data_IF_379719944901
#
_entry.id   IF_379719944901
#
_cell.length_a   1.000
_cell.length_b   1.000
_cell.length_c   1.000
_cell.angle_alpha   90.00
_cell.angle_beta   90.00
_cell.angle_gamma   90.00
#
_symmetry.space_group_name_H-M   'P 1'
#
loop_
_entity.id
_entity.type
_entity.pdbx_description
1 polymer ?
#
# COMPACT_ATOMS: atom_id res chain seq x y z
N UNK A 1 2.95 5.66 29.43
CA UNK A 1 2.91 5.30 30.15
C UNK A 1 3.01 5.21 31.67
N UNK A 2 2.91 4.88 32.75
CA UNK A 2 3.08 4.89 34.11
C UNK A 2 4.29 3.70 34.25
N UNK A 3 5.45 4.25 35.24
CA UNK A 3 6.11 3.79 35.49
C UNK A 3 7.20 3.10 36.76
N UNK A 4 7.68 2.27 36.90
CA UNK A 4 8.47 2.18 38.49
C UNK A 4 9.78 1.87 38.21
N UNK A 5 10.86 2.55 38.70
CA UNK A 5 12.27 2.01 38.15
C UNK A 5 12.73 1.28 39.53
N UNK A 6 13.12 0.01 39.47
CA UNK A 6 14.17 -0.75 40.16
C UNK A 6 15.55 -0.20 40.53
N UNK A 7 16.17 -0.48 41.82
CA UNK A 7 17.65 -0.15 41.98
C UNK A 7 18.60 -0.45 41.38
N UNK A 8 18.50 -1.02 39.91
CA UNK A 8 19.77 -0.58 39.05
C UNK A 8 18.87 -0.10 37.88
N UNK A 9 17.87 0.87 38.00
CA UNK A 9 17.58 1.83 37.14
C UNK A 9 16.32 1.35 36.18
N UNK A 10 16.21 0.17 35.79
CA UNK A 10 15.53 -0.47 34.66
C UNK A 10 13.81 0.08 34.91
N UNK A 11 13.18 0.61 33.91
CA UNK A 11 11.88 1.05 34.18
C UNK A 11 11.23 -0.56 34.08
N UNK A 12 9.57 -0.43 34.61
CA UNK A 12 8.71 -1.74 35.20
C UNK A 12 7.42 -1.09 34.61
N UNK A 13 6.95 -1.89 33.95
CA UNK A 13 5.59 -1.17 33.48
C UNK A 13 4.42 -2.78 34.29
N UNK A 14 3.10 -2.03 34.88
CA UNK A 14 1.85 -3.07 35.27
C UNK A 14 1.69 -3.81 33.58
N UNK A 15 1.90 -5.06 33.97
CA UNK A 15 0.84 -5.98 32.99
C UNK A 15 -0.21 -5.23 32.18
N UNK A 16 -0.91 -4.72 33.28
CA UNK A 16 -2.24 -4.55 32.83
C UNK A 16 -2.12 -2.94 32.04
N UNK A 17 -1.71 -2.18 32.45
CA UNK A 17 -1.16 -1.01 31.93
C UNK A 17 -0.45 -1.45 30.75
N UNK A 18 0.33 -2.67 30.64
CA UNK A 18 1.01 -2.44 28.67
C UNK A 18 -0.57 -3.16 28.17
N UNK A 19 -1.28 -3.96 28.48
CA UNK A 19 -2.32 -4.55 27.72
C UNK A 19 -3.18 -3.65 27.51
N UNK A 20 -3.77 -2.97 28.39
CA UNK A 20 -4.47 -1.40 28.01
C UNK A 20 -3.88 -0.50 26.72
N UNK A 21 -2.51 -0.17 27.13
CA UNK A 21 -2.35 0.28 26.01
C UNK A 21 -2.00 0.16 24.66
N UNK A 22 -1.69 -1.57 24.59
CA UNK A 22 -1.60 -2.23 23.79
C UNK A 22 -3.27 -2.16 22.43
N UNK A 23 -4.06 -2.37 23.79
CA UNK A 23 -5.68 -2.64 23.15
C UNK A 23 -5.59 -0.66 22.45
N UNK A 24 -5.51 0.03 22.95
CA UNK A 24 -5.60 1.34 22.41
C UNK A 24 -4.60 2.04 21.49
N UNK A 25 -3.86 0.27 21.17
CA UNK A 25 -2.56 0.81 20.16
C UNK A 25 -3.49 -0.15 18.66
N UNK A 26 -4.55 -0.58 19.01
CA UNK A 26 -5.65 -1.23 18.19
C UNK A 26 -5.21 -1.49 16.49
N UNK A 27 -5.38 -0.17 16.33
CA UNK A 27 -4.60 0.02 14.58
C UNK A 27 -3.29 0.18 14.10
N UNK A 28 -3.13 0.05 13.24
CA UNK A 28 -1.61 0.50 12.29
C UNK A 28 -1.26 1.03 12.49
N UNK A 29 -0.10 1.48 13.06
CA UNK A 29 0.01 2.90 13.42
C UNK A 29 0.99 3.41 11.71
N UNK A 30 0.94 4.64 11.43
CA UNK A 30 1.51 4.97 9.76
C UNK A 30 3.10 4.42 10.00
N UNK A 31 3.66 4.72 11.03
CA UNK A 31 4.79 3.96 10.81
C UNK A 31 5.52 2.61 10.53
N UNK A 32 4.31 1.85 10.94
CA UNK A 32 4.79 0.29 10.90
C UNK A 32 4.08 -0.06 9.02
N UNK A 33 2.81 0.67 8.47
CA UNK A 33 2.27 0.58 7.33
C UNK A 33 3.57 0.98 6.57
N UNK A 34 4.04 2.42 6.63
CA UNK A 34 5.58 2.42 5.54
C UNK A 34 6.84 1.67 6.14
N UNK A 35 7.21 0.63 6.87
CA UNK A 35 8.28 -0.12 7.22
C UNK A 35 7.62 -1.77 6.35
N UNK A 36 6.30 -1.82 6.28
CA UNK A 36 5.85 -3.59 5.66
C UNK A 36 6.01 -2.31 4.17
N UNK A 37 5.98 -1.77 3.71
CA UNK A 37 6.05 -0.98 2.58
C UNK A 37 7.09 -1.26 1.74
N UNK A 38 8.08 0.18 2.24
CA UNK A 38 9.36 0.17 2.42
C UNK A 38 9.94 -1.28 1.89
N UNK A 39 10.04 -2.30 3.01
CA UNK A 39 10.82 -3.24 3.03
C UNK A 39 10.37 -4.16 1.58
N UNK A 40 8.78 -4.58 1.47
CA UNK A 40 8.43 -4.95 0.23
C UNK A 40 8.77 -3.93 -1.28
N UNK A 41 8.66 -2.89 -1.13
CA UNK A 41 9.29 -2.05 -2.37
C UNK A 41 11.12 -2.41 -3.01
N UNK A 42 11.70 -2.63 -1.36
CA UNK A 42 13.19 -2.84 -1.43
C UNK A 42 13.16 -4.70 -2.08
N UNK A 43 12.33 -5.10 -1.65
CA UNK A 43 12.51 -6.62 -2.09
C UNK A 43 12.33 -6.76 -3.77
N UNK A 44 10.66 -6.00 -4.24
CA UNK A 44 10.38 -6.01 -5.83
C UNK A 44 11.29 -5.27 -6.15
N UNK A 45 12.12 -4.24 -6.04
CA UNK A 45 13.31 -3.77 -6.48
C UNK A 45 14.55 -5.12 -7.38
N UNK A 46 14.61 -5.99 -6.35
CA UNK A 46 15.53 -7.11 -6.51
C UNK A 46 14.69 -7.87 -7.57
N UNK A 47 13.60 -8.08 -7.37
CA UNK A 47 13.00 -9.06 -8.83
C UNK A 47 12.39 -8.40 -9.79
N UNK A 48 12.36 -7.25 -9.66
CA UNK A 48 12.79 -6.23 -11.12
C UNK A 48 13.85 -6.19 -12.03
N UNK A 49 14.82 -6.31 -10.57
CA UNK A 49 16.14 -5.96 -11.40
C UNK A 49 16.76 -7.27 -12.03
N UNK A 50 15.80 -8.64 -11.64
CA UNK A 50 16.57 -9.39 -12.58
C UNK A 50 16.11 -9.85 -13.89
N UNK A 51 14.92 -8.59 -14.19
CA UNK A 51 14.73 -9.00 -15.74
C UNK A 51 13.34 -9.51 -15.87
N UNK A 52 12.52 -10.32 -14.80
CA UNK A 52 11.32 -10.52 -14.88
C UNK A 52 10.16 -9.69 -15.59
N UNK A 53 10.23 -8.48 -15.77
CA UNK A 53 9.25 -7.82 -15.78
C UNK A 53 9.46 -7.09 -17.20
N UNK A 54 10.69 -7.24 -18.01
CA UNK A 54 11.23 -7.20 -19.17
C UNK A 54 10.22 -7.67 -20.39
N UNK A 55 9.96 -8.90 -19.86
CA UNK A 55 9.10 -9.92 -20.88
C UNK A 55 7.94 -9.82 -20.31
N UNK A 56 7.22 -8.64 -20.09
CA UNK A 56 6.01 -8.88 -19.65
C UNK A 56 4.90 -8.09 -20.85
N UNK A 57 4.03 -8.32 -22.03
CA UNK A 57 3.77 -7.59 -23.02
C UNK A 57 3.05 -6.22 -22.55
N UNK A 58 2.66 -6.04 -21.28
CA UNK A 58 1.93 -4.88 -20.99
C UNK A 58 2.89 -3.81 -20.54
N UNK A 59 4.22 -4.10 -19.98
CA UNK A 59 5.23 -3.81 -19.81
C UNK A 59 6.36 -3.36 -20.92
N UNK A 60 6.20 -4.27 -21.76
CA UNK A 60 6.98 -3.72 -22.81
C UNK A 60 6.38 -2.59 -23.68
N UNK A 61 5.37 -2.79 -23.89
CA UNK A 61 3.94 -1.71 -24.44
C UNK A 61 4.67 0.24 -23.58
N UNK A 62 4.96 0.24 -22.71
CA UNK A 62 5.00 1.39 -22.20
C UNK A 62 6.28 1.68 -22.40
N UNK A 63 6.57 3.42 -23.03
CA UNK A 63 7.88 4.33 -22.85
C UNK A 63 8.52 3.98 -21.70
N UNK A 64 9.74 4.28 -22.21
CA UNK A 64 10.44 4.32 -20.78
C UNK A 64 10.33 5.79 -19.58
N UNK A 65 9.94 6.63 -20.34
CA UNK A 65 8.76 8.25 -19.83
C UNK A 65 7.88 7.73 -18.93
N UNK A 66 6.99 6.51 -19.74
CA UNK A 66 5.38 6.17 -18.41
C UNK A 66 6.11 5.30 -17.52
N UNK A 67 7.16 4.67 -17.82
CA UNK A 67 7.84 3.46 -16.70
C UNK A 67 8.25 4.47 -15.39
N UNK A 68 9.05 5.56 -15.97
CA UNK A 68 9.66 6.50 -14.92
C UNK A 68 8.14 7.47 -14.02
N UNK A 69 7.73 7.65 -14.75
CA UNK A 69 6.12 8.09 -14.05
C UNK A 69 5.22 7.21 -12.89
N UNK A 70 4.92 6.21 -14.02
CA UNK A 70 4.38 5.12 -12.95
C UNK A 70 4.82 4.90 -11.55
N UNK A 71 6.73 5.16 -11.48
CA UNK A 71 7.59 4.55 -10.54
C UNK A 71 7.06 5.90 -9.35
N UNK A 72 6.95 7.30 -9.92
CA UNK A 72 6.69 8.33 -9.25
C UNK A 72 5.02 7.96 -8.72
N UNK A 73 4.28 7.69 -9.73
CA UNK A 73 2.77 7.42 -9.20
C UNK A 73 2.55 6.37 -8.18
N UNK A 74 2.94 5.38 -8.20
CA UNK A 74 3.62 4.14 -7.39
C UNK A 74 4.07 4.79 -6.03
N UNK A 75 4.96 5.46 -5.62
CA UNK A 75 5.36 5.75 -4.82
C UNK A 75 3.98 6.83 -3.87
N UNK A 76 3.50 7.75 -4.71
CA UNK A 76 2.21 8.21 -4.33
C UNK A 76 1.17 7.76 -3.73
N UNK A 77 0.70 6.88 -4.61
CA UNK A 77 -0.28 5.66 -4.10
C UNK A 77 -0.09 5.21 -2.92
N UNK A 78 1.10 5.15 -2.55
CA UNK A 78 1.34 4.36 -1.37
C UNK A 78 1.92 5.00 -0.09
N UNK A 79 2.27 6.35 -0.49
CA UNK A 79 2.14 7.06 1.15
C UNK A 79 0.70 7.61 1.22
N UNK A 80 -0.07 7.50 0.24
CA UNK A 80 -1.54 8.65 0.45
C UNK A 80 -2.58 6.77 0.93
N UNK A 81 -2.18 5.80 0.55
CA UNK A 81 -2.77 4.33 1.29
C UNK A 81 -2.65 4.56 2.07
N UNK A 82 -0.90 4.68 2.95
CA UNK A 82 -0.20 5.00 4.49
C UNK A 82 -1.30 6.24 4.90
N UNK A 83 -1.30 7.15 4.43
CA UNK A 83 -2.25 8.19 5.34
C UNK A 83 -3.60 7.94 5.74
N UNK A 84 -4.49 7.03 4.31
CA UNK A 84 -5.78 6.52 4.28
C UNK A 84 -6.11 5.59 5.79
N UNK A 85 -5.37 4.73 5.70
CA UNK A 85 -5.01 3.57 6.96
C UNK A 85 -4.79 4.31 7.83
N UNK A 86 -3.80 5.14 8.22
CA UNK A 86 -3.20 5.24 9.35
C UNK A 86 -4.77 6.65 10.10
N UNK A 87 -5.81 7.16 9.36
CA UNK A 87 -6.72 8.38 9.79
C UNK A 87 -7.92 7.34 9.95
N UNK A 88 -7.62 5.99 9.79
CA UNK A 88 -9.02 4.81 10.31
C UNK A 88 -9.58 4.14 8.65
N UNK A 89 -8.75 4.65 7.85
CA UNK A 89 -9.73 4.33 6.54
C UNK A 89 -11.04 5.26 6.60
N UNK A 90 -11.28 6.42 6.62
CA UNK A 90 -12.79 7.25 6.00
C UNK A 90 -12.68 7.36 4.89
N UNK A 91 -14.15 7.00 4.50
CA UNK A 91 -14.43 6.60 2.68
C UNK A 91 -14.46 8.62 2.15
N UNK A 92 -14.21 9.45 3.04
CA UNK A 92 -14.22 11.29 2.50
C UNK A 92 -12.61 10.86 1.97
N UNK A 93 -11.66 10.38 2.79
CA UNK A 93 -10.10 10.27 1.73
C UNK A 93 -10.25 9.37 0.46
N UNK A 94 -11.09 8.28 0.46
CA UNK A 94 -11.34 7.46 -0.85
C UNK A 94 -11.35 8.67 -2.27
N UNK A 95 -11.62 9.85 -2.17
CA UNK A 95 -11.68 11.04 -3.23
C UNK A 95 -9.75 10.95 -3.44
N UNK A 96 -9.13 10.90 -2.64
CA UNK A 96 -7.85 11.09 -3.54
C UNK A 96 -7.45 9.43 -4.28
N UNK A 97 -7.90 8.11 -3.94
CA UNK A 97 -7.82 7.36 -4.57
C UNK A 97 -8.55 7.21 -6.01
N UNK A 98 -9.52 7.77 -6.10
CA UNK A 98 -10.58 7.99 -7.08
C UNK A 98 -9.31 9.31 -8.11
N UNK A 99 -8.95 10.51 -8.08
CA UNK A 99 -7.90 11.14 -8.56
C UNK A 99 -6.83 10.42 -8.85
N UNK A 100 -6.10 9.89 -7.52
CA UNK A 100 -4.81 9.10 -8.44
C UNK A 100 -5.17 8.04 -9.42
N UNK A 101 -6.48 7.12 -9.27
CA UNK A 101 -7.02 6.53 -10.63
C UNK A 101 -6.75 7.19 -11.72
N UNK A 102 -7.49 8.40 -12.15
CA UNK A 102 -7.60 9.01 -12.74
C UNK A 102 -6.10 9.70 -13.36
N UNK A 103 -5.41 10.33 -12.53
CA UNK A 103 -4.12 10.51 -13.03
C UNK A 103 -3.23 9.10 -13.67
N UNK A 104 -3.29 8.51 -13.26
CA UNK A 104 -2.90 7.07 -13.64
C UNK A 104 -2.97 7.22 -15.70
N UNK A 105 -4.33 6.70 -15.53
CA UNK A 105 -5.43 6.28 -16.44
C UNK A 105 -5.27 7.09 -17.54
N UNK A 106 -5.13 8.31 -17.28
CA UNK A 106 -4.49 9.93 -18.01
C UNK A 106 -3.45 9.77 -18.56
N UNK A 107 -2.50 9.55 -17.96
CA UNK A 107 -0.99 9.03 -18.41
C UNK A 107 -0.24 8.24 -19.33
N UNK A 108 -1.23 6.89 -18.72
CA UNK A 108 -1.25 5.57 -19.88
C UNK A 108 -2.37 6.00 -21.15
N UNK A 109 -3.20 6.28 -20.98
CA UNK A 109 -4.13 6.57 -22.44
C UNK A 109 -2.85 7.21 -23.22
N UNK A 110 -3.08 8.37 -22.61
CA UNK A 110 -1.40 9.49 -23.41
C UNK A 110 -0.82 8.80 -23.97
N UNK A 111 0.02 8.09 -23.62
CA UNK A 111 1.01 6.85 -24.21
C UNK A 111 0.38 5.63 -25.00
N UNK A 112 -1.00 5.84 -25.34
CA UNK A 112 -1.43 4.99 -26.30
C UNK A 112 -1.89 3.56 -25.21
N UNK A 113 -1.79 3.33 -24.05
CA UNK A 113 -2.15 2.23 -23.69
C UNK A 113 -3.72 2.26 -23.31
N UNK A 114 -4.42 0.57 -24.19
CA UNK A 114 -5.71 0.16 -23.53
C UNK A 114 -5.62 0.27 -22.39
N UNK A 115 -7.59 0.12 -21.88
CA UNK A 115 -7.42 -0.17 -20.79
C UNK A 115 -6.92 -1.35 -20.37
N UNK A 116 -7.32 -2.89 -21.13
CA UNK A 116 -6.70 -3.95 -20.27
C UNK A 116 -5.26 -4.09 -19.94
N UNK A 117 -4.42 -3.27 -21.24
CA UNK A 117 -3.14 -2.75 -20.73
C UNK A 117 -2.51 -1.99 -19.59
N UNK A 118 -3.64 -0.77 -19.10
CA UNK A 118 -3.66 -0.21 -18.10
C UNK A 118 -3.87 -0.88 -16.56
N UNK A 119 -4.70 -1.65 -16.78
CA UNK A 119 -5.27 -2.78 -15.79
C UNK A 119 -4.72 -3.81 -15.35
N UNK A 120 -3.98 -4.60 -16.29
CA UNK A 120 -2.63 -5.60 -16.23
C UNK A 120 -1.25 -4.76 -15.22
N UNK A 121 -1.14 -3.83 -15.52
CA UNK A 121 -0.08 -3.35 -14.81
C UNK A 121 -0.73 -2.61 -13.35
N UNK A 122 -2.07 -2.06 -13.19
CA UNK A 122 -2.56 -1.91 -11.83
C UNK A 122 -2.60 -3.18 -11.11
N UNK A 123 -3.21 -4.39 -11.52
CA UNK A 123 -3.11 -5.47 -10.77
C UNK A 123 -1.83 -6.07 -10.55
N UNK A 124 -0.62 -5.99 -11.14
CA UNK A 124 0.73 -6.41 -10.74
C UNK A 124 0.98 -5.46 -9.56
N UNK A 125 1.08 -4.13 -9.56
CA UNK A 125 0.88 -3.41 -8.61
C UNK A 125 -0.18 -4.03 -7.28
N UNK A 126 -1.22 -3.84 -7.62
CA UNK A 126 -1.87 -4.59 -6.36
C UNK A 126 -1.77 -5.93 -5.45
N UNK A 127 -1.21 -6.70 -6.24
CA UNK A 127 -0.54 -8.15 -6.06
C UNK A 127 0.60 -7.62 -5.35
N UNK A 128 1.82 -6.73 -5.39
CA UNK A 128 2.59 -6.42 -4.76
C UNK A 128 2.42 -5.96 -3.69
N UNK A 129 1.20 -4.95 -3.27
CA UNK A 129 0.75 -4.41 -2.21
C UNK A 129 0.03 -5.53 -1.33
N UNK A 130 -0.34 -6.35 -2.06
CA UNK A 130 -1.22 -7.53 -0.75
C UNK A 130 -0.20 -8.37 -0.56
N UNK A 131 1.13 -8.94 -1.26
CA UNK A 131 1.40 -10.04 -0.99
C UNK A 131 2.88 -9.07 -0.18
N UNK A 132 3.20 -7.90 0.36
CA UNK A 132 3.70 -7.35 1.16
C UNK A 132 2.88 -7.57 2.59
N UNK A 133 1.61 -7.39 2.45
CA UNK A 133 0.77 -7.42 3.57
C UNK A 133 0.68 -8.41 4.77
N UNK A 134 1.01 -9.44 2.99
CA UNK A 134 0.68 -11.12 3.87
C UNK A 134 2.49 -11.74 4.44
N UNK A 135 3.07 -11.40 3.37
CA UNK A 135 4.61 -11.61 4.26
C UNK A 135 4.64 -11.21 5.50
N UNK A 136 4.33 -9.68 5.47
CA UNK A 136 4.55 -9.24 7.42
C UNK A 136 3.79 -9.95 8.18
N UNK A 137 2.26 -10.31 8.24
CA UNK A 137 1.30 -11.01 8.78
C UNK A 137 2.18 -12.46 9.33
N UNK A 138 3.08 -12.55 8.48
CA UNK A 138 3.81 -14.13 8.85
C UNK A 138 4.93 -14.04 9.90
N UNK A 139 5.38 -12.95 9.83
CA UNK A 139 6.51 -12.47 10.44
C UNK A 139 6.54 -11.32 11.73
N UNK A 140 5.24 -11.05 11.88
CA UNK A 140 5.23 -9.82 12.73
C UNK A 140 3.72 -10.14 14.12
N UNK A 141 4.01 -10.46 15.41
CA UNK A 141 3.24 -10.92 16.41
C UNK A 141 1.49 -10.01 16.31
N UNK A 142 1.35 -9.58 15.52
CA UNK A 142 -0.19 -9.35 15.66
C UNK A 142 -1.30 -9.93 15.36
N UNK A 143 -2.35 -10.01 15.67
CA UNK A 143 -3.64 -11.03 15.50
C UNK A 143 -4.05 -10.81 14.17
N UNK A 144 -4.99 -12.38 13.76
CA UNK A 144 -5.42 -12.56 12.63
C UNK A 144 -6.31 -11.62 11.91
N UNK A 145 -7.27 -11.35 13.11
CA UNK A 145 -8.00 -9.97 12.88
C UNK A 145 -7.55 -8.26 12.46
N UNK A 146 -6.60 -8.27 13.17
CA UNK A 146 -5.94 -6.41 12.88
C UNK A 146 -5.41 -7.00 11.22
N UNK A 147 -4.81 -7.94 10.85
CA UNK A 147 -4.07 -8.26 9.61
C UNK A 147 -5.37 -8.45 8.56
N UNK A 148 -6.61 -8.67 9.10
CA UNK A 148 -7.25 -8.77 8.16
C UNK A 148 -8.54 -7.38 7.69
N UNK A 149 -8.14 -6.58 9.02
CA UNK A 149 -8.89 -5.59 8.58
C UNK A 149 -8.01 -4.53 7.90
N UNK A 150 -6.85 -4.53 8.36
CA UNK A 150 -5.65 -3.91 7.40
C UNK A 150 -5.84 -3.77 6.06
N UNK A 151 -6.30 -5.54 5.26
CA UNK A 151 -6.15 -6.06 4.22
C UNK A 151 -7.31 -5.33 4.00
N UNK A 152 -8.55 -5.78 4.21
CA UNK A 152 -9.61 -5.24 3.87
C UNK A 152 -9.69 -3.46 3.75
N UNK A 153 -9.06 -2.55 4.60
CA UNK A 153 -9.00 -1.20 3.78
C UNK A 153 -7.81 -0.81 3.22
N UNK A 154 -6.76 -1.58 2.76
CA UNK A 154 -6.10 -1.32 1.89
C UNK A 154 -6.80 -1.79 0.66
N UNK A 155 -7.27 -3.15 0.21
CA UNK A 155 -8.15 -3.44 -0.77
C UNK A 155 -9.49 -2.38 -1.06
N UNK A 156 -9.85 -1.81 -0.03
CA UNK A 156 -11.15 -0.77 -0.36
C UNK A 156 -10.47 0.10 -1.18
N UNK A 157 -9.07 0.69 -0.74
CA UNK A 157 -7.86 1.71 -1.82
C UNK A 157 -7.78 1.19 -2.82
N UNK A 158 -7.28 0.50 -2.59
CA UNK A 158 -7.44 -0.44 -4.23
C UNK A 158 -8.01 -0.33 -5.51
N UNK A 159 -9.10 -1.11 -4.65
CA UNK A 159 -10.50 -1.17 -5.51
C UNK A 159 -11.12 0.40 -6.42
N UNK A 160 -11.41 1.49 -5.36
CA UNK A 160 -11.83 2.90 -5.55
C UNK A 160 -10.97 3.06 -6.77
N UNK A 161 -9.69 3.40 -6.89
CA UNK A 161 -9.20 3.43 -7.97
C UNK A 161 -8.95 2.52 -9.38
N UNK A 162 -8.97 1.53 -8.87
CA UNK A 162 -9.17 0.69 -10.20
C UNK A 162 -10.76 0.87 -11.06
N UNK A 163 -11.86 0.96 -9.87
CA UNK A 163 -12.30 1.44 -10.95
C UNK A 163 -12.98 2.86 -11.45
N UNK A 164 -12.06 3.92 -10.90
CA UNK A 164 -12.02 4.90 -11.50
C UNK A 164 -10.90 4.91 -12.51
N UNK A 165 -10.05 4.14 -12.99
CA UNK A 165 -9.24 3.78 -13.90
C UNK A 165 -10.38 3.13 -15.12
N UNK A 166 -10.92 2.25 -14.90
CA UNK A 166 -11.88 1.68 -15.74
C UNK A 166 -13.31 2.97 -16.05
N UNK A 167 -14.05 3.65 -15.23
CA UNK A 167 -14.66 4.74 -15.44
C UNK A 167 -13.75 5.99 -16.42
N UNK A 168 -12.42 6.01 -16.38
CA UNK A 168 -11.86 7.04 -16.89
C UNK A 168 -12.00 6.91 -18.49
N UNK A 169 -11.50 5.56 -19.01
CA UNK A 169 -11.18 4.39 -19.77
C UNK A 169 -12.72 4.25 -20.94
N UNK A 170 -13.52 4.63 -19.73
CA UNK A 170 -15.30 4.67 -20.81
C UNK A 170 -15.62 5.67 -20.86
N UNK A 171 -15.22 6.94 -20.50
CA UNK A 171 -15.75 8.14 -21.00
C UNK A 171 -14.82 8.88 -22.31
N UNK A 172 -13.39 8.43 -22.29
CA UNK A 172 -12.57 8.75 -23.14
C UNK A 172 -13.11 8.16 -24.53
#
# INVERSE_FOLDING_TARGET
>A
LPSRRTPGGHRRFRRSDLLQYAETQGEFQPVEVQIIIQNALGQTRMDIGSGNLSEIPWYEAMSEASRNLLRQQGRRVLDELRQYVAAGAPDERLAVAITLGKDYAASLSSDGLTLPQAMRGFFYFSDFVTNAILTWSEITPRSAAEWGNLLRQVNTFINTMLLSIAEFYEEE
#
